data_IF_253701318467
#
_entry.id   IF_253701318467
#
_cell.length_a   1.000
_cell.length_b   1.000
_cell.length_c   1.000
_cell.angle_alpha   90.00
_cell.angle_beta   90.00
_cell.angle_gamma   90.00
#
_symmetry.space_group_name_H-M   'P 1'
#
loop_
_entity.id
_entity.type
_entity.pdbx_description
1 polymer ?
#
# COMPACT_ATOMS: atom_id res chain seq x y z
N UNK A 1 -10.80 26.36 -5.70
CA UNK A 1 -9.37 27.33 -6.24
C UNK A 1 -8.88 27.41 -5.01
N UNK A 2 -7.49 26.72 -5.30
CA UNK A 2 -6.29 27.04 -4.33
C UNK A 2 -5.91 28.94 -4.88
N UNK A 3 -5.35 29.38 -3.49
CA UNK A 3 -4.41 30.60 -3.82
C UNK A 3 -3.17 30.33 -4.53
N UNK A 4 -1.99 31.33 -4.79
CA UNK A 4 -0.46 31.46 -4.08
C UNK A 4 -0.22 30.97 -2.56
N UNK A 5 -0.87 32.57 -1.82
CA UNK A 5 -0.74 32.25 -0.54
C UNK A 5 -1.01 31.14 0.04
N UNK A 6 -2.37 30.51 -0.40
CA UNK A 6 -3.06 29.26 0.07
C UNK A 6 -1.95 28.30 -0.57
N UNK A 7 -1.18 28.15 -0.91
CA UNK A 7 -0.22 27.02 -1.46
C UNK A 7 0.86 27.51 -0.81
N UNK A 8 1.47 28.58 -0.39
CA UNK A 8 2.23 28.97 -0.16
C UNK A 8 2.32 28.70 2.01
N UNK A 9 1.36 28.83 2.57
CA UNK A 9 1.02 27.76 3.59
C UNK A 9 1.09 26.75 3.91
N UNK A 10 0.46 26.30 2.90
CA UNK A 10 0.54 24.09 2.94
C UNK A 10 1.74 24.28 2.36
N UNK A 11 2.65 25.31 2.28
CA UNK A 11 4.16 24.70 1.79
C UNK A 11 5.17 24.83 2.86
N UNK A 12 4.97 26.09 3.78
CA UNK A 12 5.80 25.92 4.97
C UNK A 12 4.91 24.44 6.05
N UNK A 13 4.03 24.46 5.81
CA UNK A 13 3.76 23.50 7.43
C UNK A 13 4.22 21.80 6.49
N UNK A 14 3.91 21.68 5.14
CA UNK A 14 4.52 20.10 4.42
C UNK A 14 5.94 20.42 4.83
N UNK A 15 6.66 20.96 4.37
CA UNK A 15 8.25 21.65 4.66
C UNK A 15 8.96 21.55 6.26
N UNK A 16 7.85 22.12 7.26
CA UNK A 16 8.48 22.76 8.44
C UNK A 16 7.66 22.48 9.46
N UNK A 17 6.41 22.03 9.12
CA UNK A 17 5.41 21.60 10.35
C UNK A 17 6.02 21.06 11.73
N UNK A 18 7.04 20.11 11.30
CA UNK A 18 6.96 19.07 12.31
C UNK A 18 8.45 19.56 13.10
N UNK A 19 8.90 20.16 12.25
CA UNK A 19 10.94 20.78 12.66
C UNK A 19 10.48 22.04 13.89
N UNK A 20 11.66 22.07 14.58
CA UNK A 20 11.93 23.05 15.09
C UNK A 20 12.38 24.38 14.12
N UNK A 21 11.85 26.05 14.37
CA UNK A 21 12.08 26.81 13.86
C UNK A 21 13.56 26.95 13.36
N UNK A 22 14.67 26.58 14.14
CA UNK A 22 16.12 26.49 13.65
C UNK A 22 16.88 25.33 12.54
N UNK A 23 15.30 24.44 12.46
CA UNK A 23 15.70 23.99 11.35
C UNK A 23 14.84 24.04 10.41
N UNK A 24 14.00 25.33 10.23
CA UNK A 24 13.42 25.61 9.36
C UNK A 24 14.44 25.84 7.66
N UNK A 25 13.77 24.92 6.68
CA UNK A 25 14.49 25.45 5.37
C UNK A 25 13.81 26.42 4.45
N UNK A 26 14.20 26.74 3.49
CA UNK A 26 13.57 27.39 2.72
C UNK A 26 12.46 26.48 1.54
N UNK A 27 11.32 27.64 1.61
CA UNK A 27 10.20 26.57 1.33
C UNK A 27 9.92 27.86 -0.10
N UNK A 28 10.00 26.94 -1.35
CA UNK A 28 9.67 27.45 -3.02
C UNK A 28 8.41 26.90 -3.30
N UNK A 29 7.74 28.10 -3.97
CA UNK A 29 6.34 27.65 -4.41
C UNK A 29 6.47 28.11 -6.10
N UNK A 30 6.11 27.65 -6.76
CA UNK A 30 5.68 27.90 -8.73
C UNK A 30 4.80 27.77 -9.45
N UNK A 31 4.18 28.54 -9.40
CA UNK A 31 2.75 28.74 -10.11
C UNK A 31 3.08 27.93 -11.56
N UNK A 32 1.87 27.33 -12.25
CA UNK A 32 1.97 26.67 -13.37
C UNK A 32 0.20 26.62 -14.18
N UNK A 33 -0.26 25.65 -15.02
CA UNK A 33 -1.69 26.37 -15.59
C UNK A 33 -2.49 25.37 -14.28
N UNK A 34 -1.98 24.33 -13.91
CA UNK A 34 -2.86 23.46 -13.56
C UNK A 34 -2.72 23.46 -11.96
N UNK A 35 -1.97 24.34 -11.29
CA UNK A 35 -1.60 24.30 -9.77
C UNK A 35 -0.28 24.96 -9.68
N UNK A 36 0.00 24.38 -8.36
CA UNK A 36 1.29 25.15 -7.43
C UNK A 36 2.17 23.76 -7.56
N UNK A 37 3.56 24.23 -7.78
CA UNK A 37 4.58 22.93 -7.34
C UNK A 37 5.28 23.30 -6.21
N UNK A 38 5.85 22.58 -5.18
CA UNK A 38 6.30 23.24 -4.21
C UNK A 38 7.36 22.27 -3.81
N UNK A 39 8.66 22.83 -3.01
CA UNK A 39 10.20 22.23 -2.64
C UNK A 39 10.59 23.07 -1.62
N UNK A 40 11.67 22.39 -1.09
CA UNK A 40 12.29 23.05 -0.02
C UNK A 40 13.59 23.22 -0.56
N UNK A 41 14.45 24.42 -0.15
CA UNK A 41 15.85 23.82 -0.75
C UNK A 41 16.52 24.48 0.51
N UNK A 42 17.58 23.26 0.65
CA UNK A 42 18.50 23.07 2.06
C UNK A 42 18.95 24.77 2.02
N UNK A 43 19.67 25.04 3.39
CA UNK A 43 20.35 26.23 3.37
C UNK A 43 21.58 25.50 3.04
N UNK A 44 22.34 26.43 3.04
CA UNK A 44 24.01 26.52 3.04
C UNK A 44 24.82 25.95 4.40
N UNK A 45 24.14 26.04 5.51
CA UNK A 45 24.74 25.77 6.99
C UNK A 45 23.98 24.88 7.55
N UNK A 46 22.28 24.78 6.96
CA UNK A 46 21.86 23.61 7.81
C UNK A 46 21.99 21.69 7.48
N UNK A 47 21.25 21.07 8.21
CA UNK A 47 21.03 19.82 7.71
C UNK A 47 20.62 19.48 6.82
N UNK A 48 21.15 18.98 5.93
CA UNK A 48 20.37 17.99 4.35
C UNK A 48 19.31 17.01 4.96
N UNK A 49 17.85 17.17 4.23
CA UNK A 49 16.95 16.31 4.75
C UNK A 49 16.49 15.47 3.69
N UNK A 50 16.33 14.74 3.61
CA UNK A 50 15.98 13.89 1.79
C UNK A 50 14.72 14.16 1.64
N UNK A 51 13.49 15.07 2.36
CA UNK A 51 12.32 15.89 1.75
C UNK A 51 13.26 16.85 1.44
N UNK A 52 14.14 17.88 0.80
CA UNK A 52 14.61 18.38 0.10
C UNK A 52 14.82 18.07 -1.19
N UNK A 53 14.84 17.20 -1.49
CA UNK A 53 14.77 15.99 -2.64
C UNK A 53 12.98 15.87 -3.06
N UNK A 54 12.01 15.84 -2.49
CA UNK A 54 10.65 15.40 -3.11
C UNK A 54 10.12 16.54 -3.00
N UNK A 55 8.84 16.30 -4.46
CA UNK A 55 8.56 17.91 -4.78
C UNK A 55 6.60 17.36 -4.29
N UNK A 56 6.03 18.61 -3.85
CA UNK A 56 4.83 18.42 -4.03
C UNK A 56 4.01 18.67 -4.95
N UNK A 57 3.01 18.86 -5.79
CA UNK A 57 2.32 19.29 -6.73
C UNK A 57 0.67 19.68 -5.73
N UNK A 58 -0.08 20.90 -5.82
CA UNK A 58 -1.17 21.00 -5.40
C UNK A 58 -2.10 21.56 -6.32
N UNK A 59 -2.97 21.21 -6.62
CA UNK A 59 -3.80 21.07 -7.70
C UNK A 59 -4.56 22.45 -7.55
N UNK A 60 -4.74 23.15 -8.32
CA UNK A 60 -5.40 24.97 -8.69
C UNK A 60 -6.33 24.38 -8.45
N UNK A 61 -7.67 23.42 -8.81
CA UNK A 61 -8.82 23.38 -8.71
C UNK A 61 -9.64 22.86 -7.14
N UNK A 62 -9.03 21.62 -7.09
CA UNK A 62 -9.55 21.20 -5.96
C UNK A 62 -8.47 21.05 -4.61
N UNK A 63 -7.17 21.54 -4.58
CA UNK A 63 -6.61 21.81 -3.92
C UNK A 63 -5.50 20.54 -2.84
N UNK A 64 -5.97 19.19 -3.72
CA UNK A 64 -5.33 18.09 -3.87
C UNK A 64 -3.51 18.07 -3.90
N UNK A 65 -3.04 17.32 -3.32
CA UNK A 65 -1.69 17.48 -2.91
C UNK A 65 -0.86 15.78 -3.66
N UNK A 66 -0.14 16.01 -4.47
CA UNK A 66 0.53 14.94 -5.09
C UNK A 66 1.49 14.94 -4.59
N UNK A 67 2.30 13.99 -4.40
CA UNK A 67 3.86 13.93 -3.93
C UNK A 67 4.73 13.39 -5.54
N UNK A 68 5.75 14.11 -5.64
CA UNK A 68 6.64 13.88 -6.98
C UNK A 68 7.83 13.40 -6.54
N UNK A 69 8.87 12.41 -7.15
CA UNK A 69 10.17 12.13 -6.61
C UNK A 69 11.17 13.49 -7.11
N UNK A 70 12.34 13.33 -6.84
CA UNK A 70 13.60 13.92 -7.38
C UNK A 70 13.66 15.01 -8.66
N UNK A 71 12.68 15.09 -9.27
CA UNK A 71 12.64 15.74 -10.79
C UNK A 71 13.00 16.79 -11.00
N UNK A 72 13.71 17.74 -11.93
CA UNK A 72 13.77 18.72 -12.05
C UNK A 72 12.19 19.78 -11.98
N UNK A 73 11.74 20.71 -11.41
CA UNK A 73 10.65 21.18 -11.15
C UNK A 73 10.04 21.34 -12.89
N UNK A 74 10.78 21.67 -13.53
CA UNK A 74 9.97 21.98 -15.28
C UNK A 74 9.59 20.72 -16.02
N UNK A 75 10.38 19.08 -15.02
CA UNK A 75 9.67 18.06 -15.40
C UNK A 75 8.68 17.42 -14.78
N UNK A 76 8.61 18.00 -13.36
CA UNK A 76 7.16 17.75 -12.92
C UNK A 76 6.21 18.50 -13.31
N UNK A 77 6.33 19.77 -13.46
CA UNK A 77 4.89 20.51 -13.97
C UNK A 77 5.02 19.93 -15.52
N UNK A 78 5.91 19.33 -16.50
CA UNK A 78 5.52 18.45 -17.90
C UNK A 78 4.39 17.75 -17.36
N UNK A 79 4.89 16.54 -16.54
CA UNK A 79 4.60 15.03 -16.72
C UNK A 79 2.79 15.38 -15.70
N UNK A 80 2.80 16.57 -14.47
CA UNK A 80 1.89 16.23 -14.30
C UNK A 80 0.44 16.99 -15.14
N UNK A 81 0.95 17.93 -16.04
CA UNK A 81 0.02 18.43 -17.61
C UNK A 81 -0.08 17.45 -18.48
N UNK A 82 0.84 16.71 -18.65
CA UNK A 82 0.49 15.64 -19.43
C UNK A 82 -0.42 14.32 -18.96
N UNK A 83 -0.66 14.33 -17.80
CA UNK A 83 -1.36 13.15 -17.15
C UNK A 83 -2.62 14.05 -16.35
N UNK A 84 -2.37 14.93 -16.23
CA UNK A 84 -3.72 15.59 -15.88
C UNK A 84 -4.28 16.63 -16.74
N UNK A 85 -3.96 17.46 -17.51
CA UNK A 85 -4.17 18.46 -18.68
C UNK A 85 -4.81 17.86 -19.64
N UNK A 86 -5.48 17.02 -19.58
CA UNK A 86 -6.07 16.88 -20.42
C UNK A 86 -7.98 17.48 -20.04
N UNK A 87 -8.48 17.71 -20.90
CA UNK A 87 -9.87 17.98 -20.68
C UNK A 87 -10.75 16.49 -20.61
N UNK A 88 -11.06 16.75 -18.74
CA UNK A 88 -11.56 15.59 -18.21
C UNK A 88 -12.21 14.79 -19.37
N UNK A 89 -12.08 13.49 -19.87
CA UNK A 89 -12.79 12.53 -20.15
C UNK A 89 -13.32 12.57 -18.28
N UNK A 90 -14.34 12.98 -17.95
CA UNK A 90 -14.91 12.30 -16.79
C UNK A 90 -13.97 11.31 -16.06
N UNK A 91 -13.47 11.30 -14.91
CA UNK A 91 -13.40 10.24 -13.93
C UNK A 91 -14.10 9.53 -13.71
N UNK A 92 -14.17 8.11 -14.39
CA UNK A 92 -15.00 7.25 -14.20
C UNK A 92 -14.92 6.55 -12.61
N UNK A 93 -16.25 7.36 -12.08
CA UNK A 93 -16.68 7.33 -10.75
C UNK A 93 -16.53 6.23 -9.94
N UNK A 94 -15.44 6.29 -8.90
CA UNK A 94 -14.64 4.78 -8.65
C UNK A 94 -15.40 3.86 -8.81
N UNK A 95 -14.37 2.97 -9.14
CA UNK A 95 -14.50 1.54 -9.58
C UNK A 95 -15.82 1.45 -8.16
N UNK A 96 -16.74 0.41 -8.09
CA UNK A 96 -17.88 0.86 -7.19
C UNK A 96 -17.06 -0.79 -6.74
N UNK A 97 -17.42 -0.43 -4.88
CA UNK A 97 -16.77 -1.56 -4.09
C UNK A 97 -17.00 -3.12 -4.55
N UNK A 98 -16.11 -4.07 -5.00
CA UNK A 98 -16.34 -5.56 -5.31
C UNK A 98 -17.62 -5.76 -4.80
N UNK A 99 -18.73 -5.98 -5.24
CA UNK A 99 -19.97 -6.56 -4.66
C UNK A 99 -18.96 -8.03 -3.98
N UNK A 100 -19.36 -8.34 -2.70
CA UNK A 100 -19.15 -8.84 -1.71
C UNK A 100 -19.74 -10.24 -2.55
N UNK A 101 -18.50 -11.11 -2.52
CA UNK A 101 -19.44 -12.29 -3.01
C UNK A 101 -20.09 -13.01 -1.98
N UNK A 102 -21.16 -13.44 -1.82
CA UNK A 102 -21.87 -14.21 -1.07
C UNK A 102 -21.25 -14.79 0.02
N UNK A 103 -20.61 -14.96 1.04
CA UNK A 103 -20.63 -15.78 1.98
C UNK A 103 -20.91 -16.92 2.58
N UNK A 104 -22.17 -17.29 1.79
CA UNK A 104 -22.68 -18.65 1.94
C UNK A 104 -22.19 -20.14 0.93
N UNK A 105 -20.62 -19.46 0.80
CA UNK A 105 -20.08 -20.88 -0.60
C UNK A 105 -18.78 -21.13 0.15
N UNK A 106 -18.97 -22.01 1.56
CA UNK A 106 -18.19 -22.14 1.83
C UNK A 106 -18.53 -23.19 3.32
N UNK A 107 -20.06 -23.82 3.20
CA UNK A 107 -20.59 -24.83 3.83
C UNK A 107 -19.50 -26.07 3.30
N UNK A 108 -18.34 -26.30 2.99
CA UNK A 108 -17.50 -26.88 2.27
C UNK A 108 -16.04 -27.24 3.16
N UNK A 109 -16.56 -27.37 4.05
CA UNK A 109 -15.05 -27.60 4.85
C UNK A 109 -15.47 -28.28 6.18
N UNK A 110 -16.54 -29.00 6.17
CA UNK A 110 -17.22 -30.18 7.39
C UNK A 110 -17.78 -31.35 6.86
N UNK A 111 -18.48 -31.27 5.58
CA UNK A 111 -18.89 -32.53 5.09
C UNK A 111 -19.05 -32.53 3.51
N UNK A 112 -18.31 -33.67 3.61
CA UNK A 112 -18.12 -34.05 1.72
C UNK A 112 -19.23 -34.60 1.63
N UNK A 113 -19.34 -33.87 0.09
CA UNK A 113 -20.75 -34.15 -0.76
C UNK A 113 -20.63 -36.02 -1.45
N UNK A 114 -21.99 -36.61 -1.19
CA UNK A 114 -22.10 -38.05 -1.34
C UNK A 114 -21.48 -38.42 -2.94
N UNK A 115 -21.47 -37.44 -4.03
CA UNK A 115 -20.65 -37.48 -5.15
C UNK A 115 -19.40 -38.22 -5.33
N UNK A 116 -18.62 -37.66 -4.52
CA UNK A 116 -17.09 -38.45 -3.94
C UNK A 116 -17.37 -39.73 -3.74
N UNK A 117 -18.39 -40.08 -2.60
CA UNK A 117 -18.25 -41.39 -2.59
C UNK A 117 -18.60 -42.55 -3.86
N UNK A 118 -19.70 -42.04 -4.29
CA UNK A 118 -19.58 -42.72 -5.56
C UNK A 118 -18.60 -43.03 -6.95
N UNK A 119 -17.78 -41.98 -6.55
CA UNK A 119 -16.79 -42.14 -7.71
C UNK A 119 -15.44 -43.11 -6.77
N UNK A 120 -15.46 -43.35 -5.81
CA UNK A 120 -14.25 -44.57 -4.71
C UNK A 120 -14.82 -45.46 -5.27
N UNK A 121 -16.23 -45.72 -5.16
CA UNK A 121 -16.84 -47.28 -5.24
C UNK A 121 -16.37 -48.10 -6.59
N UNK A 122 -16.40 -46.89 -7.49
CA UNK A 122 -16.11 -47.47 -9.21
C UNK A 122 -14.83 -47.40 -9.45
N UNK A 123 -14.03 -47.48 -8.45
CA UNK A 123 -12.34 -47.27 -8.69
C UNK A 123 -12.53 -48.11 -7.44
N UNK A 124 -12.03 -49.48 -7.72
CA UNK A 124 -12.09 -50.49 -6.83
C UNK A 124 -10.41 -50.82 -6.48
N UNK A 125 -10.04 -50.09 -5.77
CA UNK A 125 -8.27 -50.53 -5.78
C UNK A 125 -8.12 -51.58 -4.40
N UNK A 126 -7.71 -52.85 -4.73
CA UNK A 126 -8.06 -53.71 -3.59
C UNK A 126 -7.14 -53.61 -2.27
N UNK A 127 -7.57 -54.31 -0.94
CA UNK A 127 -7.21 -54.46 -0.42
C UNK A 127 -5.71 -55.56 -0.06
N UNK A 128 -4.49 -54.88 0.11
CA UNK A 128 -3.73 -55.68 0.71
C UNK A 128 -2.54 -55.66 1.63
N UNK A 129 -3.22 -56.13 3.02
CA UNK A 129 -2.17 -56.82 3.99
C UNK A 129 -0.62 -56.93 3.33
N UNK A 130 -0.22 -57.02 4.71
CA UNK A 130 1.48 -57.52 5.15
C UNK A 130 2.60 -56.92 5.30
N UNK A 131 3.27 -56.19 6.59
CA UNK A 131 3.85 -56.98 6.95
C UNK A 131 5.32 -56.49 6.83
N UNK A 132 6.20 -55.96 8.40
CA UNK A 132 7.53 -56.28 8.55
C UNK A 132 8.82 -55.49 8.00
N UNK A 133 9.40 -54.87 9.47
CA UNK A 133 10.54 -54.25 9.42
C UNK A 133 11.04 -53.14 9.73
N UNK A 134 11.40 -52.52 11.17
CA UNK A 134 11.90 -52.84 11.84
C UNK A 134 12.73 -51.72 12.68
N UNK A 135 13.29 -51.75 13.83
CA UNK A 135 13.94 -51.02 14.63
C UNK A 135 13.76 -49.65 15.11
N UNK A 136 13.83 -49.39 16.27
CA UNK A 136 14.31 -50.14 17.73
C UNK A 136 14.90 -48.94 18.77
N UNK A 137 14.09 -48.58 19.88
CA UNK A 137 15.16 -48.33 20.96
C UNK A 137 13.76 -47.88 22.39
N UNK A 138 13.90 -48.62 23.35
CA UNK A 138 13.67 -48.54 24.58
C UNK A 138 14.35 -47.93 25.39
N UNK A 139 14.13 -48.23 26.65
CA UNK A 139 13.26 -48.77 27.26
C UNK A 139 12.34 -48.62 28.21
N UNK A 140 11.36 -48.99 29.19
CA UNK A 140 9.97 -48.81 30.35
C UNK A 140 10.17 -48.66 31.38
N UNK A 141 9.56 -48.50 32.64
CA UNK A 141 9.22 -48.50 33.85
C UNK A 141 10.08 -48.37 34.90
N UNK A 142 9.25 -47.53 36.12
CA UNK A 142 9.41 -47.97 37.38
C UNK A 142 9.26 -46.26 38.18
N UNK A 143 8.35 -45.55 38.95
CA UNK A 143 7.51 -46.66 39.93
C UNK A 143 6.81 -45.66 40.57
N UNK A 144 5.89 -46.14 41.32
CA UNK A 144 4.76 -45.32 42.05
C UNK A 144 5.21 -44.94 43.19
N UNK A 145 3.78 -44.16 43.73
CA UNK A 145 3.68 -43.72 45.20
C UNK A 145 4.66 -42.24 45.73
N UNK A 146 4.23 -41.13 46.30
CA UNK A 146 3.84 -40.91 47.21
C UNK A 146 3.13 -39.40 47.45
N UNK A 147 2.50 -39.31 48.38
CA UNK A 147 1.53 -38.51 48.99
C UNK A 147 0.67 -37.41 48.51
#
# INVERSE_FOLDING_TARGET
MVTYAQAQERAEEWINGDVPSYQHREVRVREFELGFVVWAEDRAEGPRSDGGRQRLVIARDSGEATLWPALPVGEVVRRYEEEYGRPEAAEPAAAAPPARVDLNQTSFLLSPPEWLQEAADKLGIPDRRGESGGTSGGPAAGAGADA
#
